data_IF_564532985004
#
_entry.id   IF_564532985004
#
_cell.length_a   1.000
_cell.length_b   1.000
_cell.length_c   1.000
_cell.angle_alpha   90.00
_cell.angle_beta   90.00
_cell.angle_gamma   90.00
#
_symmetry.space_group_name_H-M   'P 1'
#
loop_
_entity.id
_entity.type
_entity.pdbx_description
1 polymer ?
#
# COMPACT_ATOMS: atom_id res chain seq x y z
N UNK A 1 15.21 34.65 8.39
CA UNK A 1 15.33 33.47 9.22
C UNK A 1 16.01 32.62 9.13
N UNK A 2 16.85 31.48 9.91
CA UNK A 2 17.57 30.72 9.49
C UNK A 2 16.41 29.05 8.74
N UNK A 3 16.78 28.81 7.96
CA UNK A 3 16.48 27.89 7.42
C UNK A 3 16.07 26.71 8.63
N UNK A 4 14.68 26.01 8.91
CA UNK A 4 14.84 25.01 10.12
C UNK A 4 15.02 23.43 9.30
N UNK A 5 16.17 22.74 9.72
CA UNK A 5 16.79 21.58 9.63
C UNK A 5 15.19 20.62 9.79
N UNK A 6 15.19 19.79 8.67
CA UNK A 6 14.13 18.87 8.71
C UNK A 6 14.36 17.62 8.03
N UNK A 7 13.70 16.59 8.69
CA UNK A 7 13.67 15.33 7.76
C UNK A 7 12.90 14.53 8.11
N UNK A 8 12.36 13.77 7.24
CA UNK A 8 11.18 12.72 6.89
C UNK A 8 11.92 11.56 6.95
N UNK A 9 11.23 10.95 8.26
CA UNK A 9 11.95 9.40 8.52
C UNK A 9 10.64 7.71 8.00
N UNK A 10 10.58 7.40 6.68
CA UNK A 10 10.12 6.49 6.74
C UNK A 10 10.16 4.92 6.90
N UNK A 11 8.99 4.41 7.71
CA UNK A 11 9.08 3.28 7.72
C UNK A 11 8.67 2.59 6.74
N UNK A 12 8.30 1.20 6.97
CA UNK A 12 7.83 -0.08 5.90
C UNK A 12 6.28 0.58 5.93
N UNK A 13 5.64 0.35 4.57
CA UNK A 13 4.40 0.48 4.64
C UNK A 13 3.48 1.81 4.34
N UNK A 14 4.42 3.09 3.88
CA UNK A 14 4.07 4.14 2.93
C UNK A 14 3.27 3.91 1.89
N UNK A 15 3.26 2.92 1.15
CA UNK A 15 2.88 2.18 0.33
C UNK A 15 1.22 2.43 0.58
N UNK A 16 0.92 2.20 1.85
CA UNK A 16 -0.65 2.06 2.50
C UNK A 16 -1.32 3.10 3.06
N UNK A 17 -0.29 4.19 3.13
CA UNK A 17 -0.71 5.24 3.48
C UNK A 17 -2.29 6.24 2.99
N UNK A 18 -3.22 6.83 3.79
CA UNK A 18 -3.86 7.86 2.76
C UNK A 18 -3.22 8.73 1.94
N UNK A 19 -3.58 8.73 0.85
CA UNK A 19 -3.56 9.97 -0.28
C UNK A 19 -2.63 10.98 0.63
N UNK A 20 -3.42 11.78 1.24
CA UNK A 20 -3.36 13.01 2.12
C UNK A 20 -1.66 12.77 2.17
N UNK A 21 -1.05 11.70 3.08
CA UNK A 21 -0.09 11.41 3.74
C UNK A 21 1.18 10.95 2.55
N UNK A 22 0.70 10.12 1.67
CA UNK A 22 1.64 10.54 -0.06
C UNK A 22 2.08 11.90 -0.37
N UNK A 23 0.66 12.55 -0.86
CA UNK A 23 0.76 14.33 -0.92
C UNK A 23 2.43 15.28 -0.08
N UNK A 24 1.92 14.37 1.18
CA UNK A 24 2.72 14.80 2.11
C UNK A 24 4.38 14.57 1.66
N UNK A 25 4.17 13.30 2.14
CA UNK A 25 5.83 12.31 1.09
C UNK A 25 6.26 13.07 -0.18
N UNK A 26 5.43 13.06 -0.98
CA UNK A 26 5.70 13.97 -2.35
C UNK A 26 6.31 15.26 -2.27
N UNK A 27 5.75 16.19 -1.40
CA UNK A 27 5.91 17.78 -1.29
C UNK A 27 7.05 17.77 -0.36
N UNK A 28 7.28 17.49 -0.05
CA UNK A 28 8.48 16.98 1.19
C UNK A 28 10.09 17.86 0.11
N UNK A 29 10.27 18.42 0.70
CA UNK A 29 11.42 19.05 -0.24
C UNK A 29 12.97 18.90 0.65
N UNK A 30 13.00 18.60 2.19
CA UNK A 30 14.24 18.28 2.98
C UNK A 30 14.06 16.89 2.69
N UNK A 31 15.69 16.24 3.44
CA UNK A 31 16.22 15.04 3.56
C UNK A 31 14.79 13.91 3.75
N UNK A 32 14.60 12.57 3.55
CA UNK A 32 14.32 11.67 3.34
C UNK A 32 15.12 10.40 3.62
N UNK A 33 14.69 10.13 4.69
CA UNK A 33 15.30 8.66 5.51
C UNK A 33 14.09 7.71 5.44
N UNK A 34 14.55 6.36 4.79
CA UNK A 34 13.97 4.91 4.99
C UNK A 34 14.53 4.38 5.78
N UNK A 35 13.28 3.21 6.26
CA UNK A 35 13.89 2.16 7.11
C UNK A 35 14.01 0.83 6.06
N UNK A 36 14.57 -0.19 5.85
CA UNK A 36 14.38 -1.47 5.55
C UNK A 36 14.23 -1.57 4.24
N UNK A 37 13.00 -1.90 4.07
CA UNK A 37 12.58 -1.91 2.28
C UNK A 37 11.51 -0.61 2.00
N UNK A 38 11.50 0.28 2.60
CA UNK A 38 11.07 1.08 2.80
C UNK A 38 11.47 2.49 1.29
N UNK A 39 12.58 2.04 0.71
CA UNK A 39 13.15 2.46 -0.52
C UNK A 39 12.53 2.07 -1.66
N UNK A 40 11.55 1.03 -1.42
CA UNK A 40 11.34 0.29 -2.71
C UNK A 40 9.32 0.57 -2.89
N UNK A 41 9.18 1.40 -1.58
CA UNK A 41 7.68 1.77 -1.55
C UNK A 41 7.14 3.28 -2.36
N UNK A 42 8.15 3.73 -2.65
CA UNK A 42 7.46 5.26 -3.18
C UNK A 42 9.14 5.40 -4.58
N UNK A 43 8.20 5.14 -5.90
CA UNK A 43 9.20 5.49 -6.92
C UNK A 43 9.36 6.87 -6.90
N UNK A 44 8.93 7.50 -6.33
CA UNK A 44 9.63 9.71 -6.45
C UNK A 44 9.93 10.19 -5.49
N UNK A 45 10.73 8.97 -4.61
CA UNK A 45 11.74 9.87 -3.63
C UNK A 45 12.92 10.79 -4.01
N UNK A 46 12.48 11.46 -4.46
CA UNK A 46 13.64 12.44 -4.82
C UNK A 46 14.74 13.10 -3.51
N UNK A 47 14.46 13.14 -2.41
CA UNK A 47 15.40 13.80 -1.78
C UNK A 47 15.82 12.51 -0.87
N UNK A 48 15.59 11.19 -1.36
CA UNK A 48 16.36 10.05 -0.13
C UNK A 48 17.30 10.19 0.13
N UNK A 49 18.36 10.08 0.89
CA UNK A 49 19.38 10.91 1.63
C UNK A 49 19.92 9.74 2.14
N UNK A 50 19.26 9.22 2.97
CA UNK A 50 19.78 7.83 4.17
C UNK A 50 18.84 6.50 3.92
N UNK A 51 19.06 5.59 4.49
CA UNK A 51 18.61 4.49 4.66
C UNK A 51 19.25 3.42 5.33
N UNK A 52 18.39 2.83 6.74
CA UNK A 52 19.08 1.71 7.43
C UNK A 52 18.15 0.97 7.72
N UNK A 53 18.81 -0.49 7.99
CA UNK A 53 18.09 -1.55 7.82
C UNK A 53 19.14 -2.92 8.52
N UNK A 54 18.44 -4.16 9.10
CA UNK A 54 19.27 -5.20 9.02
C UNK A 54 19.77 -5.56 7.96
N UNK A 55 20.75 -6.56 7.87
CA UNK A 55 21.22 -7.32 6.86
C UNK A 55 21.29 -7.62 5.81
N UNK A 56 19.70 -8.08 5.70
CA UNK A 56 19.24 -8.61 4.13
C UNK A 56 18.98 -7.44 3.39
N UNK A 57 18.02 -6.21 4.07
CA UNK A 57 16.82 -5.00 3.45
C UNK A 57 18.23 -4.36 2.88
N UNK A 58 19.89 -4.08 3.90
CA UNK A 58 20.86 -3.14 3.23
C UNK A 58 21.54 -4.02 2.55
N UNK A 59 21.70 -5.21 2.46
CA UNK A 59 22.65 -5.91 1.13
C UNK A 59 21.68 -5.64 -0.11
N UNK A 60 20.33 -5.87 -0.09
CA UNK A 60 19.36 -5.65 -1.19
C UNK A 60 19.50 -4.43 -1.92
N UNK A 61 19.72 -3.28 -0.91
CA UNK A 61 19.43 -1.89 -1.67
C UNK A 61 21.14 -1.73 -1.98
N UNK A 62 21.88 -2.14 -1.61
CA UNK A 62 23.22 -2.21 -2.31
C UNK A 62 23.16 -1.98 -3.88
N UNK A 63 22.64 -3.37 -3.53
CA UNK A 63 22.32 -3.91 -5.41
C UNK A 63 21.26 -2.60 -6.35
N UNK A 64 19.76 -2.73 -5.42
CA UNK A 64 19.26 -1.64 -5.89
C UNK A 64 19.59 -0.47 -6.33
N UNK A 65 20.85 0.63 -5.64
CA UNK A 65 21.47 1.39 -5.66
C UNK A 65 22.24 1.65 -7.06
N UNK A 66 22.79 0.81 -6.98
CA UNK A 66 23.96 0.13 -8.58
C UNK A 66 23.34 0.28 -9.46
N UNK A 67 22.04 -0.85 -9.68
CA UNK A 67 20.92 -0.78 -10.31
C UNK A 67 20.55 0.41 -11.51
N UNK A 68 20.18 1.42 -10.15
CA UNK A 68 19.55 2.58 -10.72
C UNK A 68 20.09 3.83 -10.55
N UNK A 69 21.32 3.99 -10.07
CA UNK A 69 22.37 4.94 -10.25
C UNK A 69 21.90 6.10 -9.62
N UNK A 70 21.47 5.26 -7.92
CA UNK A 70 21.09 6.34 -6.77
C UNK A 70 21.89 6.54 -5.75
N UNK A 71 21.89 8.00 -5.14
CA UNK A 71 22.92 8.32 -4.36
C UNK A 71 22.31 8.20 -2.93
N UNK A 72 21.91 7.41 -2.20
CA UNK A 72 22.01 7.57 -0.53
C UNK A 72 22.76 6.86 -0.14
N UNK A 73 23.08 7.10 1.64
CA UNK A 73 24.13 6.87 2.55
C UNK A 73 23.20 5.37 2.91
N UNK A 74 23.66 3.89 2.68
CA UNK A 74 23.01 2.79 3.99
C UNK A 74 24.18 2.76 5.48
N UNK A 75 23.34 2.47 6.43
CA UNK A 75 23.34 2.36 7.62
C UNK A 75 22.48 0.94 7.84
N UNK A 76 23.79 0.18 8.71
CA UNK A 76 23.69 -0.66 9.42
C UNK A 76 23.16 -0.66 10.93
N UNK A 77 22.42 -1.55 11.43
CA UNK A 77 21.31 -0.84 12.68
C UNK A 77 22.33 -1.81 14.01
N UNK A 78 23.21 -3.08 13.22
CA UNK A 78 23.84 -3.54 13.73
C UNK A 78 25.22 -4.05 13.25
N UNK A 79 25.92 -3.51 14.03
CA UNK A 79 27.47 -2.95 13.50
C UNK A 79 28.24 -4.53 13.24
N UNK A 80 27.99 -5.47 13.91
CA UNK A 80 28.46 -6.93 13.98
C UNK A 80 28.10 -7.46 12.69
N UNK A 81 27.52 -7.14 11.79
CA UNK A 81 26.77 -7.59 10.50
C UNK A 81 27.40 -6.75 9.63
N UNK A 82 28.55 -5.91 10.16
CA UNK A 82 29.33 -4.97 8.70
C UNK A 82 29.92 -5.65 7.47
N UNK A 83 30.86 -6.70 8.29
CA UNK A 83 31.46 -7.65 7.39
C UNK A 83 30.94 -8.52 6.59
N UNK A 84 29.67 -8.45 7.30
CA UNK A 84 29.12 -10.10 6.16
C UNK A 84 28.08 -9.17 4.77
N UNK A 85 27.91 -8.03 4.73
CA UNK A 85 27.72 -6.95 3.45
C UNK A 85 28.44 -7.44 2.08
N UNK A 86 27.98 -7.49 1.15
CA UNK A 86 28.62 -7.44 -0.27
C UNK A 86 28.60 -5.71 -0.45
N UNK A 87 30.27 -5.69 -0.34
CA UNK A 87 30.94 -4.24 -0.46
C UNK A 87 30.77 -3.29 1.21
N UNK A 88 31.18 -4.01 1.95
CA UNK A 88 31.01 -3.32 3.61
C UNK A 88 31.42 -1.69 3.62
N UNK A 89 32.36 -1.53 2.96
CA UNK A 89 32.76 0.07 2.86
C UNK A 89 32.20 0.89 2.46
N UNK A 90 30.71 0.95 1.77
CA UNK A 90 29.68 1.37 1.43
C UNK A 90 28.48 1.65 2.73
N UNK A 91 28.76 1.12 3.24
CA UNK A 91 27.94 0.91 4.64
C UNK A 91 28.37 1.92 6.25
N UNK A 92 27.74 3.53 6.61
CA UNK A 92 28.15 4.37 7.32
C UNK A 92 27.94 3.40 8.84
N UNK A 93 28.41 4.03 9.90
CA UNK A 93 28.58 3.94 10.95
C UNK A 93 27.22 4.82 11.67
N UNK A 94 26.03 4.57 12.71
CA UNK A 94 25.72 5.33 13.45
C UNK A 94 26.37 5.88 14.57
N UNK A 95 26.14 7.00 14.95
CA UNK A 95 26.16 7.90 16.14
C UNK A 95 25.43 7.11 17.71
N UNK A 96 24.42 6.50 16.98
CA UNK A 96 23.61 6.08 17.95
C UNK A 96 24.50 5.36 18.88
N UNK A 97 23.95 5.70 20.24
CA UNK A 97 24.52 4.48 21.13
C UNK A 97 24.10 2.73 21.15
N UNK A 98 24.82 2.03 21.54
CA UNK A 98 24.23 0.63 21.06
C UNK A 98 22.63 0.84 21.81
N UNK A 99 22.53 0.74 23.14
CA UNK A 99 21.72 0.90 23.63
C UNK A 99 20.18 1.66 23.43
N UNK A 100 20.19 2.29 22.69
CA UNK A 100 18.93 3.28 21.84
C UNK A 100 18.86 2.71 20.26
N UNK A 101 19.40 1.09 20.01
CA UNK A 101 19.24 0.89 18.93
C UNK A 101 18.51 -0.52 19.15
N UNK A 102 17.15 0.04 19.25
CA UNK A 102 15.83 -0.88 19.33
C UNK A 102 15.44 -1.66 17.61
N UNK A 103 14.70 -0.63 16.85
CA UNK A 103 13.72 -1.13 15.39
C UNK A 103 14.96 -0.05 14.52
N UNK A 104 15.25 -0.34 13.20
CA UNK A 104 15.60 0.78 12.41
C UNK A 104 15.11 2.00 12.62
N UNK A 105 14.00 2.09 12.44
CA UNK A 105 13.30 3.55 12.52
C UNK A 105 13.18 4.20 13.92
N UNK A 106 13.01 3.29 14.95
CA UNK A 106 13.18 3.96 16.32
C UNK A 106 14.85 4.56 16.20
N UNK A 107 15.57 3.52 15.86
CA UNK A 107 17.11 4.02 16.07
C UNK A 107 17.49 5.03 14.59
N UNK A 108 16.96 5.42 13.63
CA UNK A 108 16.88 6.88 13.33
C UNK A 108 16.45 7.71 13.42
N UNK A 109 15.14 8.00 14.49
CA UNK A 109 14.68 8.93 15.00
C UNK A 109 16.18 9.42 16.38
N UNK A 110 16.63 8.67 17.10
CA UNK A 110 17.90 8.76 17.69
C UNK A 110 18.96 10.06 17.01
N UNK A 111 19.40 8.76 15.90
CA UNK A 111 20.50 9.63 14.77
C UNK A 111 19.64 11.58 14.65
N UNK A 112 18.63 11.48 14.35
CA UNK A 112 17.98 12.27 14.09
C UNK A 112 18.19 14.15 14.91
N UNK A 113 17.72 12.81 16.02
CA UNK A 113 17.84 13.79 17.28
C UNK A 113 19.17 13.99 17.89
N UNK A 114 20.60 13.41 17.46
CA UNK A 114 21.80 13.50 17.78
C UNK A 114 22.21 14.07 16.73
N UNK A 115 21.98 14.68 15.72
CA UNK A 115 22.38 15.53 14.54
C UNK A 115 21.37 16.67 14.15
N UNK A 116 20.83 17.05 15.77
CA UNK A 116 20.23 18.39 16.03
C UNK A 116 19.37 19.05 14.79
N UNK A 117 18.31 17.63 14.58
CA UNK A 117 16.98 18.34 13.57
C UNK A 117 16.48 18.99 14.35
N UNK A 118 15.66 20.17 13.55
CA UNK A 118 14.80 21.11 14.37
C UNK A 118 13.10 20.48 14.20
N UNK A 119 13.13 19.52 13.18
CA UNK A 119 11.59 18.83 13.22
C UNK A 119 12.07 17.65 12.65
N UNK A 120 11.92 16.83 13.15
CA UNK A 120 11.82 15.39 12.96
C UNK A 120 9.90 14.85 12.64
N UNK A 121 9.59 14.33 11.32
CA UNK A 121 8.66 13.53 10.97
C UNK A 121 8.87 12.48 11.03
N UNK A 122 7.92 11.60 11.43
CA UNK A 122 7.82 10.01 11.42
C UNK A 122 6.22 9.45 10.73
N UNK A 123 6.91 8.78 9.34
CA UNK A 123 5.53 8.13 8.59
C UNK A 123 5.91 6.60 8.34
N UNK A 124 4.66 5.89 8.40
CA UNK A 124 4.67 4.54 8.05
C UNK A 124 5.70 3.48 9.02
N UNK A 125 5.90 4.28 10.12
CA UNK A 125 6.51 3.14 11.32
C UNK A 125 5.64 2.27 11.32
N UNK A 126 5.38 0.95 11.41
CA UNK A 126 4.91 -0.22 11.29
C UNK A 126 4.95 -0.53 13.05
N UNK A 127 3.98 0.19 13.24
CA UNK A 127 4.13 0.25 14.89
C UNK A 127 2.82 -0.69 15.31
N UNK A 128 2.43 -1.57 14.41
CA UNK A 128 1.98 -2.65 14.85
C UNK A 128 1.16 -3.37 13.79
N UNK A 129 0.59 -2.67 12.29
CA UNK A 129 -0.02 -3.46 11.56
C UNK A 129 0.93 -4.38 10.93
N UNK A 130 0.01 -5.25 9.63
CA UNK A 130 0.42 -6.15 9.38
C UNK A 130 1.81 -5.55 8.51
N UNK A 131 2.98 -5.93 9.01
CA UNK A 131 4.03 -5.61 8.03
C UNK A 131 4.38 -6.38 6.70
N UNK A 132 4.26 -5.60 5.72
CA UNK A 132 4.38 -5.95 4.30
C UNK A 132 5.30 -6.90 3.82
N UNK A 133 6.16 -6.90 4.37
CA UNK A 133 7.70 -7.30 4.10
C UNK A 133 8.15 -8.10 5.08
N UNK A 134 7.07 -8.40 6.25
CA UNK A 134 7.49 -9.23 7.97
C UNK A 134 5.65 -9.92 8.18
N UNK A 135 5.85 -11.04 8.10
CA UNK A 135 4.48 -11.80 7.93
C UNK A 135 4.29 -12.03 9.32
N UNK A 136 2.98 -11.64 9.98
CA UNK A 136 2.82 -11.95 11.44
C UNK A 136 3.21 -11.15 12.44
N UNK A 137 4.20 -10.33 11.81
CA UNK A 137 4.69 -8.78 12.64
C UNK A 137 3.72 -8.10 13.52
N UNK A 138 2.63 -8.12 13.56
CA UNK A 138 1.35 -6.99 14.12
C UNK A 138 0.99 -8.25 15.59
N UNK A 139 1.52 -9.62 15.63
CA UNK A 139 1.13 -9.90 16.48
C UNK A 139 1.78 -10.24 17.32
N UNK A 140 3.36 -9.85 17.74
CA UNK A 140 4.00 -9.61 18.47
C UNK A 140 3.98 -8.80 19.83
N UNK A 141 4.08 -8.94 20.67
CA UNK A 141 3.99 -8.27 22.04
C UNK A 141 5.05 -6.97 21.57
N UNK A 142 4.54 -5.81 21.44
CA UNK A 142 5.21 -4.22 21.69
C UNK A 142 5.32 -3.65 22.75
N UNK A 143 5.10 -4.30 23.84
CA UNK A 143 5.21 -3.80 25.13
C UNK A 143 6.63 -3.20 25.46
N UNK A 144 7.41 -3.76 25.40
CA UNK A 144 9.29 -3.42 25.01
C UNK A 144 9.46 -2.04 24.25
N UNK A 145 8.34 -1.98 23.10
CA UNK A 145 8.69 -1.00 22.50
C UNK A 145 8.29 0.49 22.72
N UNK A 146 7.17 0.19 23.62
CA UNK A 146 6.26 1.07 24.72
C UNK A 146 7.75 2.11 25.55
N UNK A 147 8.18 0.91 26.34
CA UNK A 147 9.16 1.54 27.43
C UNK A 147 10.26 1.89 26.87
N UNK A 148 11.12 1.29 25.61
CA UNK A 148 11.93 2.07 24.78
C UNK A 148 11.26 3.07 24.50
N UNK A 149 10.74 3.88 23.95
CA UNK A 149 10.04 4.92 23.52
C UNK A 149 10.05 6.14 24.92
N UNK A 150 9.49 5.45 25.79
CA UNK A 150 9.02 6.21 27.24
C UNK A 150 10.45 6.91 27.51
N UNK A 151 11.33 5.55 27.45
CA UNK A 151 12.77 6.14 27.81
C UNK A 151 13.81 7.10 26.91
N UNK A 152 13.05 6.88 25.62
CA UNK A 152 13.68 7.96 25.03
C UNK A 152 13.33 9.56 25.38
N UNK A 153 12.00 9.51 25.38
CA UNK A 153 11.26 10.86 25.83
C UNK A 153 11.65 11.61 27.15
N UNK A 154 11.75 10.36 28.06
CA UNK A 154 13.21 11.09 29.05
C UNK A 154 13.88 11.63 29.21
N UNK A 155 14.92 10.77 27.98
CA UNK A 155 16.37 11.02 27.82
C UNK A 155 16.57 12.15 26.66
N UNK A 156 15.99 12.17 25.90
CA UNK A 156 16.04 13.33 24.72
C UNK A 156 14.67 14.33 24.08
N UNK A 157 13.81 13.91 25.27
CA UNK A 157 12.88 14.46 24.86
C UNK A 157 11.97 14.49 23.08
N UNK A 158 10.78 14.49 22.99
CA UNK A 158 10.37 14.39 21.64
C UNK A 158 9.46 15.22 20.85
N UNK A 159 9.52 16.78 21.79
CA UNK A 159 9.40 18.16 21.20
C UNK A 159 9.03 17.76 20.03
N UNK A 160 10.17 17.55 19.35
CA UNK A 160 10.95 17.90 17.54
C UNK A 160 10.03 16.83 16.89
N UNK A 161 9.69 15.52 17.52
CA UNK A 161 9.03 14.57 16.82
C UNK A 161 7.36 14.65 16.55
N UNK A 162 7.41 14.14 14.98
CA UNK A 162 5.85 14.00 14.62
C UNK A 162 5.66 12.99 14.19
N UNK A 163 4.41 11.99 14.67
CA UNK A 163 4.12 11.28 14.18
C UNK A 163 3.10 11.29 13.08
N UNK A 164 2.99 10.98 11.65
CA UNK A 164 2.35 11.51 10.64
C UNK A 164 1.18 10.50 10.71
N UNK A 165 -0.18 10.79 10.05
CA UNK A 165 -0.83 9.38 10.75
C UNK A 165 -1.41 8.84 11.80
N UNK A 166 -0.84 8.02 12.39
CA UNK A 166 -1.46 7.89 13.94
C UNK A 166 -0.52 8.07 14.96
N UNK A 167 -0.77 9.13 15.84
CA UNK A 167 0.22 9.89 16.72
C UNK A 167 0.36 8.57 18.09
N UNK A 168 1.30 8.77 17.81
CA UNK A 168 2.11 7.50 18.78
C UNK A 168 2.17 8.56 20.43
N UNK A 169 2.96 9.49 20.06
CA UNK A 169 3.22 10.26 21.12
C UNK A 169 2.17 10.52 22.12
N UNK A 170 1.19 10.93 22.16
CA UNK A 170 -0.34 10.76 23.36
C UNK A 170 0.10 9.67 24.19
N UNK A 171 0.28 8.46 23.44
CA UNK A 171 0.61 6.81 24.44
C UNK A 171 1.26 7.20 25.20
N UNK A 172 2.82 7.28 24.41
CA UNK A 172 4.33 6.99 25.05
C UNK A 172 4.33 8.37 26.00
N UNK A 173 3.47 9.13 25.75
CA UNK A 173 3.65 10.12 26.81
C UNK A 173 3.20 10.37 27.82
N UNK A 174 1.89 9.54 28.24
CA UNK A 174 1.19 9.07 29.32
C UNK A 174 1.50 7.68 29.75
N UNK A 175 0.43 7.89 31.18
CA UNK A 175 1.10 7.18 32.33
C UNK A 175 -0.04 5.40 31.94
N UNK A 176 -0.61 5.06 30.89
CA UNK A 176 -1.35 4.33 30.34
C UNK A 176 -0.37 3.30 29.93
N UNK A 177 -0.57 1.75 31.17
CA UNK A 177 0.05 0.57 30.91
C UNK A 177 0.18 0.10 29.54
N UNK A 178 1.66 -0.36 29.23
CA UNK A 178 2.37 -0.94 28.03
C UNK A 178 1.33 -2.08 27.97
N UNK A 179 0.98 -3.01 28.15
CA UNK A 179 0.12 -3.75 28.15
C UNK A 179 -1.15 -3.40 27.50
N UNK A 180 -1.63 -2.30 27.49
CA UNK A 180 -3.01 -1.65 26.90
C UNK A 180 -2.86 -1.41 25.44
N UNK A 181 -1.57 -1.16 24.97
CA UNK A 181 -0.85 -0.08 23.87
C UNK A 181 -0.77 -2.00 23.04
N UNK A 182 0.26 -2.57 23.64
CA UNK A 182 -0.04 -3.98 23.03
C UNK A 182 -1.23 -4.97 22.55
N UNK A 183 -2.14 -4.23 23.63
CA UNK A 183 -3.62 -4.93 23.31
C UNK A 183 -4.67 -4.14 21.79
N UNK A 184 -4.66 -2.82 22.10
CA UNK A 184 -4.70 -2.02 20.64
C UNK A 184 -4.24 -2.79 19.88
N UNK A 185 -2.74 -2.92 19.49
CA UNK A 185 -2.14 -3.59 18.24
C UNK A 185 -3.03 -4.95 18.35
N UNK A 186 -3.01 -5.69 19.05
CA UNK A 186 -2.99 -7.47 18.75
C UNK A 186 -4.31 -7.18 18.41
N UNK A 187 -5.61 -6.53 18.62
CA UNK A 187 -6.74 -6.35 18.41
C UNK A 187 -7.12 -6.09 16.87
N UNK A 188 -5.80 -5.70 16.32
CA UNK A 188 -5.90 -5.48 14.50
C UNK A 188 -6.39 -3.82 13.87
N UNK A 189 -6.68 -3.34 15.23
CA UNK A 189 -7.49 -1.87 14.28
C UNK A 189 -6.35 -1.23 13.68
N UNK A 190 -6.21 -1.31 12.82
CA UNK A 190 -5.78 -0.64 11.31
C UNK A 190 -5.29 0.72 12.07
N UNK A 191 -4.55 1.42 12.81
CA UNK A 191 -3.66 2.85 12.96
C UNK A 191 -3.51 3.16 11.28
N UNK A 192 -3.90 2.61 9.93
CA UNK A 192 -3.71 3.28 9.23
C UNK A 192 -5.52 4.10 8.77
N UNK A 193 -6.54 3.32 9.89
CA UNK A 193 -8.07 3.79 8.89
C UNK A 193 -8.07 2.28 7.82
N UNK A 194 -9.13 1.60 8.51
CA UNK A 194 -9.79 0.67 7.77
C UNK A 194 -9.40 0.47 6.07
N UNK A 195 -9.03 -0.44 5.31
CA UNK A 195 -9.71 -0.71 3.99
C UNK A 195 -9.47 0.28 2.80
N UNK A 196 -8.62 0.29 2.19
CA UNK A 196 -7.45 0.09 1.36
C UNK A 196 -7.92 0.92 -0.01
N UNK A 197 -8.59 2.13 0.18
CA UNK A 197 -8.86 3.34 -0.61
C UNK A 197 -8.01 4.54 -0.62
N UNK A 198 -6.88 4.01 -0.97
CA UNK A 198 -5.64 5.00 -1.49
C UNK A 198 -5.70 6.43 -2.84
N UNK A 199 -7.19 6.14 -3.47
CA UNK A 199 -7.26 7.63 -3.93
C UNK A 199 -9.28 7.69 -3.80
N UNK A 200 -9.44 8.72 -4.27
CA UNK A 200 -10.66 9.25 -4.60
C UNK A 200 -11.34 8.53 -6.42
N UNK A 201 -9.89 8.49 -7.12
CA UNK A 201 -9.74 8.03 -8.48
C UNK A 201 -8.97 6.62 -8.91
N UNK A 202 -9.86 6.25 -9.75
CA UNK A 202 -8.94 4.45 -9.74
C UNK A 202 -9.25 3.83 -10.84
N UNK A 203 -8.52 3.10 -11.08
CA UNK A 203 -8.29 2.50 -12.44
C UNK A 203 -8.78 0.65 -12.92
N UNK A 204 -9.45 0.38 -12.96
CA UNK A 204 -9.86 -1.00 -13.14
C UNK A 204 -9.22 -1.63 -14.33
N UNK A 205 -8.50 -2.10 -14.43
CA UNK A 205 -8.19 -3.12 -16.12
C UNK A 205 -8.46 -4.55 -16.03
N UNK A 206 -9.31 -4.65 -17.03
CA UNK A 206 -9.82 -5.82 -17.81
C UNK A 206 -9.38 -6.47 -18.78
N UNK A 207 -9.10 -7.84 -19.19
CA UNK A 207 -8.67 -8.76 -19.97
C UNK A 207 -8.73 -8.49 -21.19
N UNK A 208 -9.46 -7.24 -21.91
CA UNK A 208 -9.92 -6.55 -23.05
C UNK A 208 -8.81 -6.04 -23.66
N UNK A 209 -8.72 -6.17 -25.47
CA UNK A 209 -7.66 -5.58 -26.44
C UNK A 209 -7.38 -3.97 -25.74
N UNK A 210 -8.44 -3.09 -25.67
CA UNK A 210 -8.11 -1.87 -25.83
C UNK A 210 -7.43 -1.30 -24.87
N UNK A 211 -6.86 -2.30 -23.78
CA UNK A 211 -5.56 -1.79 -22.58
C UNK A 211 -4.36 -1.94 -23.49
N UNK A 212 -4.29 -2.51 -24.53
CA UNK A 212 -2.71 -1.97 -25.20
C UNK A 212 -2.72 -1.07 -25.85
N UNK A 213 -4.14 -0.64 -26.65
CA UNK A 213 -3.91 0.92 -27.25
C UNK A 213 -3.70 1.94 -25.79
N UNK A 214 -4.04 2.03 -24.81
CA UNK A 214 -4.23 2.75 -23.54
C UNK A 214 -3.06 2.25 -22.79
N UNK A 215 -1.88 1.99 -23.01
CA UNK A 215 -1.46 1.16 -22.21
C UNK A 215 -0.06 2.45 -21.97
N UNK A 216 -0.14 3.82 -22.27
CA UNK A 216 0.98 5.01 -21.77
C UNK A 216 -0.37 5.49 -20.54
N UNK A 217 -1.52 5.57 -20.57
CA UNK A 217 -2.28 5.55 -19.38
C UNK A 217 -2.39 4.23 -18.34
N UNK A 218 -1.84 3.40 -18.29
CA UNK A 218 -1.92 2.61 -17.39
C UNK A 218 -0.57 2.96 -17.08
N UNK A 219 0.79 3.04 -17.56
CA UNK A 219 2.16 3.21 -17.23
C UNK A 219 2.61 4.33 -16.37
N UNK A 220 1.43 5.20 -16.63
CA UNK A 220 1.42 6.57 -16.19
C UNK A 220 0.18 6.93 -15.06
N UNK A 221 -0.43 5.60 -14.44
CA UNK A 221 -1.19 5.76 -13.79
C UNK A 221 -1.02 5.82 -12.40
N UNK A 222 -0.68 7.00 -11.23
CA UNK A 222 -0.54 7.31 -10.23
C UNK A 222 -1.59 7.51 -8.89
N UNK A 223 -2.24 7.03 -9.31
CA UNK A 223 -3.98 6.69 -7.67
C UNK A 223 -4.08 5.05 -8.15
N UNK A 224 -5.06 4.79 -7.17
CA UNK A 224 -5.43 3.31 -7.03
C UNK A 224 -5.50 2.42 -8.34
N UNK A 225 -4.70 1.35 -8.63
CA UNK A 225 -5.11 0.47 -9.17
C UNK A 225 -5.58 -0.95 -9.31
N UNK A 226 -6.47 -1.32 -9.78
CA UNK A 226 -7.10 -2.58 -9.27
C UNK A 226 -6.81 -3.84 -11.00
N UNK A 227 -6.30 -4.49 -10.79
CA UNK A 227 -6.39 -5.32 -12.38
C UNK A 227 -7.44 -6.88 -11.88
N UNK A 228 -7.93 -7.34 -12.96
CA UNK A 228 -8.71 -8.24 -13.21
C UNK A 228 -7.88 -9.81 -13.30
N UNK A 229 -8.46 -10.90 -12.59
CA UNK A 229 -7.80 -12.10 -12.73
C UNK A 229 -6.42 -12.42 -13.07
N UNK A 230 -5.85 -12.60 -14.09
CA UNK A 230 -4.45 -13.35 -13.94
C UNK A 230 -3.49 -11.89 -14.60
N UNK A 231 -4.02 -10.82 -14.77
CA UNK A 231 -3.36 -9.90 -15.68
C UNK A 231 -2.37 -8.95 -14.61
N UNK A 232 -2.25 -9.69 -13.55
CA UNK A 232 -0.97 -9.01 -12.58
C UNK A 232 0.31 -9.71 -12.71
N UNK A 233 0.08 -10.26 -14.08
CA UNK A 233 1.43 -11.70 -14.70
C UNK A 233 2.15 -10.69 -15.57
N UNK A 234 1.16 -9.66 -15.90
CA UNK A 234 1.37 -9.16 -17.35
C UNK A 234 1.99 -7.79 -16.93
N UNK A 235 1.48 -7.08 -15.79
CA UNK A 235 1.96 -6.25 -15.32
C UNK A 235 3.05 -6.56 -14.07
N UNK A 236 3.68 -7.61 -13.74
CA UNK A 236 4.61 -7.71 -12.72
C UNK A 236 6.41 -6.58 -13.45
N UNK A 237 6.30 -5.93 -12.21
CA UNK A 237 7.32 -5.18 -12.21
C UNK A 237 7.62 -3.77 -13.02
N UNK A 238 6.57 -3.83 -14.07
CA UNK A 238 6.21 -2.64 -14.54
C UNK A 238 5.02 -1.32 -13.87
N UNK A 239 4.64 -1.98 -13.39
CA UNK A 239 3.22 -0.71 -12.20
C UNK A 239 2.93 -1.35 -11.26
N UNK A 240 2.58 -0.10 -10.43
CA UNK A 240 2.21 -0.76 -8.70
C UNK A 240 0.82 -1.14 -8.82
N UNK A 241 -0.03 -2.28 -8.46
CA UNK A 241 -1.02 -2.83 -7.99
C UNK A 241 -1.10 -2.23 -7.46
N UNK A 242 -2.28 -1.96 -7.08
CA UNK A 242 -3.18 -2.55 -5.31
C UNK A 242 -3.77 -3.14 -5.30
N UNK A 243 -5.00 -3.66 -6.50
CA UNK A 243 -5.72 -5.12 -5.62
C UNK A 243 -5.16 -5.80 -6.97
N UNK A 244 -5.61 -7.62 -6.88
CA UNK A 244 -6.22 -8.30 -7.98
C UNK A 244 -6.88 -8.47 -7.02
N UNK A 245 -8.14 -8.92 -8.11
CA UNK A 245 -9.67 -8.90 -8.61
C UNK A 245 -9.68 -9.93 -9.38
N UNK A 246 -11.18 -11.36 -8.96
CA UNK A 246 -11.41 -12.26 -9.47
C UNK A 246 -12.62 -12.95 -8.96
N UNK A 247 -13.49 -13.47 -9.58
CA UNK A 247 -14.07 -14.22 -9.18
C UNK A 247 -14.25 -15.72 -9.34
N UNK A 248 -12.77 -16.17 -9.53
CA UNK A 248 -12.10 -17.29 -9.56
C UNK A 248 -11.46 -18.25 -8.27
N UNK A 249 -11.60 -18.92 -7.51
CA UNK A 249 -11.34 -19.08 -6.71
C UNK A 249 -9.57 -19.46 -6.91
N UNK A 250 -9.41 -20.25 -8.12
CA UNK A 250 -7.98 -20.40 -8.67
C UNK A 250 -7.08 -19.60 -8.92
N UNK A 251 -7.81 -18.63 -9.25
CA UNK A 251 -6.97 -17.47 -9.73
C UNK A 251 -6.47 -16.93 -8.30
N UNK A 252 -7.34 -16.63 -7.30
CA UNK A 252 -7.18 -15.74 -6.40
C UNK A 252 -6.03 -16.51 -5.55
N UNK A 253 -5.99 -17.85 -5.24
CA UNK A 253 -4.70 -18.78 -4.50
C UNK A 253 -3.42 -18.43 -5.72
N UNK A 254 -4.04 -19.08 -7.28
CA UNK A 254 -2.22 -18.25 -8.15
C UNK A 254 -2.14 -16.91 -7.27
N UNK A 255 -2.55 -15.88 -7.54
CA UNK A 255 -1.81 -14.39 -7.10
C UNK A 255 -1.84 -14.85 -5.90
N UNK A 256 -2.16 -15.23 -4.92
CA UNK A 256 -2.00 -15.36 -3.40
C UNK A 256 0.14 -16.05 -3.16
N UNK A 257 0.23 -16.91 -4.02
CA UNK A 257 1.30 -17.99 -4.43
C UNK A 257 2.40 -17.26 -4.78
N UNK A 258 1.59 -16.15 -5.98
CA UNK A 258 2.45 -15.17 -6.83
C UNK A 258 3.03 -14.15 -5.76
N UNK A 259 2.20 -13.36 -4.96
CA UNK A 259 2.00 -12.40 -4.00
C UNK A 259 3.68 -12.84 -3.14
N UNK A 260 3.48 -14.09 -2.15
CA UNK A 260 4.55 -14.75 -1.65
C UNK A 260 5.48 -14.90 -2.19
N UNK A 261 5.50 -16.04 -3.01
CA UNK A 261 7.06 -15.63 -4.32
C UNK A 261 7.78 -14.11 -4.66
N UNK A 262 7.40 -13.22 -5.17
CA UNK A 262 7.79 -11.74 -5.41
C UNK A 262 7.43 -10.70 -4.37
N UNK A 263 7.29 -11.41 -3.00
CA UNK A 263 7.72 -10.15 -1.98
C UNK A 263 6.59 -9.01 -2.43
N UNK A 264 5.24 -9.03 -3.13
CA UNK A 264 4.35 -8.13 -3.81
C UNK A 264 3.45 -7.59 -2.16
N UNK A 265 2.87 -6.45 -2.08
CA UNK A 265 1.78 -6.12 -1.66
C UNK A 265 0.64 -5.90 -1.67
N UNK A 266 -0.18 -5.96 -3.23
CA UNK A 266 -1.37 -5.89 -3.42
C UNK A 266 -2.22 -6.78 -3.18
N UNK A 267 -3.68 -6.30 -2.40
CA UNK A 267 -4.25 -7.24 -1.98
C UNK A 267 -5.33 -8.11 -3.06
N UNK A 268 -5.95 -9.05 -2.28
CA UNK A 268 -6.43 -10.28 -3.25
C UNK A 268 -7.88 -10.39 -2.93
N UNK A 269 -8.82 -10.19 -4.00
CA UNK A 269 -10.26 -10.09 -3.28
C UNK A 269 -11.06 -11.35 -4.32
N UNK A 270 -11.91 -11.87 -3.85
CA UNK A 270 -12.95 -12.77 -4.55
C UNK A 270 -14.03 -13.22 -4.33
N UNK A 271 -14.85 -13.82 -4.71
CA UNK A 271 -16.26 -13.70 -4.50
C UNK A 271 -17.20 -15.05 -3.87
N UNK A 272 -15.68 -15.67 -3.27
CA UNK A 272 -16.16 -17.21 -2.60
C UNK A 272 -14.90 -17.00 -1.19
N UNK A 273 -15.52 -17.40 0.03
CA UNK A 273 -14.31 -17.92 0.53
C UNK A 273 -13.57 -19.03 0.25
N UNK A 274 -12.14 -18.65 0.58
CA UNK A 274 -11.37 -19.65 0.09
C UNK A 274 -10.47 -20.07 1.76
N UNK A 275 -10.85 -21.63 1.32
CA UNK A 275 -10.61 -22.22 3.22
C UNK A 275 -8.86 -22.14 2.99
N UNK A 276 -8.29 -21.72 4.32
CA UNK A 276 -6.68 -21.70 4.61
C UNK A 276 -5.93 -20.37 3.55
N UNK A 277 -7.12 -19.49 3.05
CA UNK A 277 -6.28 -17.90 2.62
C UNK A 277 -7.10 -17.20 2.97
N UNK A 278 -8.27 -16.94 3.90
CA UNK A 278 -9.24 -15.97 4.34
C UNK A 278 -8.63 -15.19 5.32
N UNK A 279 -7.40 -14.97 5.56
CA UNK A 279 -6.01 -13.94 5.81
C UNK A 279 -5.62 -12.93 4.55
N UNK A 280 -5.44 -13.60 3.54
CA UNK A 280 -4.79 -12.88 2.51
C UNK A 280 -5.59 -12.51 1.75
N UNK A 281 -6.91 -13.79 1.42
CA UNK A 281 -7.84 -13.63 0.09
C UNK A 281 -9.08 -13.04 0.80
N UNK A 282 -9.12 -11.71 0.55
CA UNK A 282 -10.88 -10.63 1.03
C UNK A 282 -11.67 -11.66 0.06
N UNK A 283 -12.97 -11.64 0.52
CA UNK A 283 -14.37 -11.39 0.16
C UNK A 283 -14.84 -10.44 -0.26
N UNK A 284 -15.16 -10.02 -1.57
CA UNK A 284 -16.24 -8.90 -1.87
C UNK A 284 -16.77 -8.67 -0.52
N UNK A 285 -17.34 -7.02 -0.49
CA UNK A 285 -18.11 -6.76 0.54
C UNK A 285 -19.87 -7.08 0.08
N UNK A 286 -19.94 -7.29 1.20
CA UNK A 286 -21.69 -7.99 0.92
C UNK A 286 -23.02 -6.98 0.55
N UNK A 287 -23.00 -6.62 -0.93
CA UNK A 287 -23.89 -5.90 -1.43
C UNK A 287 -24.94 -6.49 -1.83
N UNK A 288 -25.82 -7.65 -0.75
CA UNK A 288 -27.06 -7.86 -0.89
C UNK A 288 -28.52 -6.76 -0.47
N UNK A 289 -27.49 -5.83 -1.21
CA UNK A 289 -29.21 -5.08 -1.31
C UNK A 289 -29.61 -5.32 -2.69
N UNK A 290 -28.92 -6.46 -3.72
CA UNK A 290 -29.77 -6.67 -4.70
C UNK A 290 -30.82 -8.31 -4.35
N UNK A 291 -31.59 -7.80 -3.46
CA UNK A 291 -32.06 -8.52 -2.76
C UNK A 291 -32.51 -10.27 -3.37
N UNK A 292 -32.29 -10.62 -4.83
CA UNK A 292 -32.49 -11.62 -5.65
C UNK A 292 -31.76 -12.04 -6.41
N UNK A 293 -29.95 -11.74 -6.26
CA UNK A 293 -28.96 -13.13 -7.41
C UNK A 293 -27.94 -13.02 -6.15
N UNK A 294 -27.57 -14.50 -6.32
CA UNK A 294 -26.64 -14.58 -5.87
C UNK A 294 -25.31 -14.04 -5.73
N UNK A 295 -24.71 -14.11 -4.96
CA UNK A 295 -23.64 -13.29 -5.72
C UNK A 295 -22.25 -14.58 -6.65
N UNK A 296 -22.78 -15.75 -6.05
CA UNK A 296 -21.60 -16.56 -6.91
C UNK A 296 -22.26 -16.31 -8.10
N UNK A 297 -22.82 -15.50 -8.62
CA UNK A 297 -23.34 -15.58 -9.96
C UNK A 297 -22.92 -14.76 -11.05
N UNK A 298 -22.37 -13.31 -10.23
CA UNK A 298 -21.96 -11.98 -11.12
C UNK A 298 -20.55 -12.68 -11.50
N UNK A 299 -20.40 -11.51 -13.22
CA UNK A 299 -19.14 -12.09 -13.35
C UNK A 299 -18.03 -10.85 -12.95
N UNK A 300 -16.39 -10.85 -12.65
CA UNK A 300 -15.56 -10.75 -12.08
C UNK A 300 -16.02 -8.94 -12.31
N UNK A 301 -15.81 -8.41 -13.53
CA UNK A 301 -16.16 -7.01 -13.85
C UNK A 301 -17.45 -6.23 -13.45
N UNK A 302 -18.50 -7.10 -13.29
CA UNK A 302 -19.75 -6.53 -12.64
C UNK A 302 -19.51 -6.10 -11.07
N UNK A 303 -18.93 -7.31 -10.37
CA UNK A 303 -18.53 -7.23 -8.94
C UNK A 303 -17.61 -6.44 -8.59
N UNK A 304 -16.18 -6.39 -9.45
CA UNK A 304 -14.92 -5.19 -9.71
C UNK A 304 -15.91 -3.78 -9.18
N UNK A 305 -16.99 -3.25 -10.04
CA UNK A 305 -16.91 -2.02 -10.31
C UNK A 305 -17.96 -1.80 -9.28
N UNK A 306 -19.21 -3.01 -8.85
CA UNK A 306 -19.74 -2.79 -7.87
C UNK A 306 -18.82 -2.24 -6.47
N UNK A 307 -17.84 -3.20 -6.17
CA UNK A 307 -16.31 -3.05 -5.29
C UNK A 307 -16.62 -1.40 -5.09
N UNK A 308 -15.85 -1.04 -6.26
CA UNK A 308 -15.28 0.61 -5.97
C UNK A 308 -16.40 1.27 -5.74
N UNK A 309 -17.69 1.24 -6.30
CA UNK A 309 -19.04 2.13 -5.65
C UNK A 309 -19.20 1.73 -4.32
N UNK A 310 -19.33 0.66 -3.90
CA UNK A 310 -19.51 0.73 -2.19
C UNK A 310 -18.09 1.03 -0.97
N UNK A 311 -16.90 1.33 -1.99
CA UNK A 311 -15.83 2.13 -1.10
C UNK A 311 -15.91 3.75 -1.65
N UNK A 312 -16.63 3.89 -2.13
CA UNK A 312 -17.18 5.37 -2.58
C UNK A 312 -15.85 5.80 -3.61
N UNK A 313 -15.56 5.27 -4.35
CA UNK A 313 -14.63 6.00 -5.48
C UNK A 313 -15.13 7.33 -6.03
N UNK A 314 -14.81 8.24 -6.30
CA UNK A 314 -15.60 9.67 -6.88
C UNK A 314 -15.34 9.27 -8.15
N UNK A 315 -13.80 8.89 -8.98
CA UNK A 315 -13.90 8.93 -10.09
C UNK A 315 -13.47 6.99 -10.42
N UNK A 316 -13.81 6.41 -11.59
CA UNK A 316 -13.62 5.01 -11.54
C UNK A 316 -13.26 4.72 -13.20
N UNK A 317 -12.24 4.41 -13.48
CA UNK A 317 -11.78 4.55 -14.62
C UNK A 317 -11.48 3.23 -15.13
N UNK A 318 -12.01 2.83 -15.92
CA UNK A 318 -12.34 1.52 -16.81
C UNK A 318 -11.62 1.10 -18.16
N UNK A 319 -10.81 0.27 -18.23
CA UNK A 319 -10.20 -0.07 -19.66
C UNK A 319 -9.72 -1.76 -19.46
N UNK A 320 -9.93 -2.21 -20.94
CA UNK A 320 -9.70 -3.28 -21.07
C UNK A 320 -10.87 -3.77 -20.93
N UNK A 321 -12.06 -3.64 -21.28
CA UNK A 321 -13.81 -4.45 -21.21
C UNK A 321 -14.39 -4.29 -22.55
N UNK A 322 -13.34 -4.90 -23.58
CA UNK A 322 -13.83 -5.15 -25.05
C UNK A 322 -14.84 -5.85 -25.39
N UNK A 323 -14.74 -7.47 -24.29
CA UNK A 323 -15.61 -8.08 -24.60
C UNK A 323 -17.20 -7.48 -24.93
N UNK A 324 -17.36 -6.34 -25.03
CA UNK A 324 -18.78 -5.34 -25.01
C UNK A 324 -18.96 -5.23 -27.16
N UNK A 325 -18.19 -6.35 -27.68
CA UNK A 325 -18.22 -5.79 -29.09
C UNK A 325 -19.69 -5.62 -29.55
N UNK A 326 -20.05 -4.60 -30.41
CA UNK A 326 -21.45 -4.51 -31.11
C UNK A 326 -22.80 -4.39 -30.52
N UNK A 327 -23.29 -2.95 -31.02
CA UNK A 327 -24.68 -2.59 -30.35
C UNK A 327 -25.74 -3.32 -30.89
N UNK A 328 -25.79 -4.25 -31.60
CA UNK A 328 -27.28 -4.64 -32.26
C UNK A 328 -27.48 -6.12 -31.42
N UNK A 329 -26.47 -6.75 -31.22
CA UNK A 329 -26.69 -7.94 -30.68
C UNK A 329 -25.38 -8.61 -30.18
N UNK A 330 -25.17 -8.60 -28.74
CA UNK A 330 -24.19 -9.20 -27.85
C UNK A 330 -23.98 -10.48 -28.13
N UNK A 331 -22.77 -10.67 -28.63
CA UNK A 331 -22.28 -12.04 -29.79
C UNK A 331 -22.66 -13.18 -28.62
N UNK A 332 -21.85 -12.95 -27.21
CA UNK A 332 -21.78 -13.94 -26.16
C UNK A 332 -22.61 -13.39 -25.08
N UNK A 333 -22.61 -14.98 -24.18
CA UNK A 333 -23.34 -14.98 -22.99
C UNK A 333 -22.72 -14.47 -22.13
N UNK A 334 -21.48 -13.91 -22.08
CA UNK A 334 -20.95 -13.08 -21.22
C UNK A 334 -21.37 -11.81 -21.18
N UNK A 335 -21.65 -10.95 -22.09
CA UNK A 335 -21.50 -9.75 -22.54
C UNK A 335 -22.97 -9.16 -22.36
N UNK A 336 -24.46 -10.14 -22.72
CA UNK A 336 -25.22 -9.86 -21.99
C UNK A 336 -25.75 -10.21 -20.65
N UNK A 337 -25.07 -10.81 -19.62
CA UNK A 337 -24.86 -10.96 -18.23
C UNK A 337 -24.32 -10.03 -17.50
N UNK A 338 -23.16 -9.67 -18.10
CA UNK A 338 -22.12 -8.02 -17.31
C UNK A 338 -23.58 -6.99 -17.89
N UNK A 339 -23.98 -6.40 -19.11
CA UNK A 339 -24.75 -5.81 -19.35
C UNK A 339 -26.11 -6.01 -18.07
N UNK A 340 -26.81 -6.68 -18.28
CA UNK A 340 -28.35 -7.34 -17.32
C UNK A 340 -27.21 -6.82 -15.63
N UNK A 341 -26.38 -7.11 -15.27
CA UNK A 341 -25.33 -7.09 -14.34
C UNK A 341 -25.25 -5.34 -13.53
N UNK A 342 -24.67 -5.05 -14.98
CA UNK A 342 -24.21 -3.66 -14.49
C UNK A 342 -25.33 -2.72 -14.55
N UNK A 343 -26.44 -3.18 -15.29
CA UNK A 343 -27.94 -2.33 -14.96
C UNK A 343 -28.58 -2.21 -13.64
N UNK A 344 -28.76 -3.64 -13.30
CA UNK A 344 -28.52 -3.46 -11.66
C UNK A 344 -28.05 -2.65 -10.77
N UNK A 345 -26.50 -2.97 -10.74
CA UNK A 345 -25.53 -1.70 -10.28
C UNK A 345 -26.31 -0.09 -10.03
N UNK A 346 -26.34 -0.24 -11.34
CA UNK A 346 -27.07 1.75 -11.93
C UNK A 346 -27.80 2.32 -10.90
N UNK A 347 -29.25 1.23 -11.08
CA UNK A 347 -30.03 1.35 -10.55
C UNK A 347 -30.42 1.15 -9.05
N UNK A 348 -29.72 0.48 -8.59
CA UNK A 348 -29.51 0.25 -7.21
C UNK A 348 -28.69 0.88 -6.74
N UNK A 349 -27.60 1.38 -7.45
CA UNK A 349 -26.12 2.81 -6.33
C UNK A 349 -26.90 4.26 -6.17
N UNK A 350 -28.00 4.12 -6.96
CA UNK A 350 -28.43 5.81 -7.52
C UNK A 350 -27.38 6.77 -8.18
N UNK A 351 -26.76 5.83 -9.04
CA UNK A 351 -25.83 6.94 -9.74
C UNK A 351 -26.09 7.70 -10.91
N UNK A 352 -26.89 8.28 -9.93
CA UNK A 352 -27.56 10.35 -10.01
C UNK A 352 -26.28 11.05 -11.02
N UNK A 353 -25.35 10.91 -10.89
CA UNK A 353 -24.14 11.61 -11.18
C UNK A 353 -23.16 10.59 -12.24
N UNK A 354 -23.43 10.57 -13.46
CA UNK A 354 -22.72 9.40 -14.47
C UNK A 354 -21.39 10.31 -14.64
N UNK A 355 -21.06 11.21 -13.90
CA UNK A 355 -19.57 11.46 -13.39
C UNK A 355 -18.24 10.62 -12.97
N UNK A 356 -19.08 9.29 -12.31
CA UNK A 356 -18.20 8.64 -11.42
C UNK A 356 -17.57 7.48 -12.08
N UNK A 357 -18.08 6.58 -13.28
CA UNK A 357 -17.75 6.12 -14.14
C UNK A 357 -17.41 6.47 -15.67
N UNK A 358 -16.35 6.31 -15.62
CA UNK A 358 -15.22 6.52 -17.26
C UNK A 358 -14.95 5.21 -17.92
N UNK A 359 -14.95 5.35 -18.87
CA UNK A 359 -14.54 3.89 -20.05
C UNK A 359 -13.91 4.91 -20.92
N UNK A 360 -12.50 3.79 -20.58
CA UNK A 360 -10.88 4.79 -21.68
C UNK A 360 -10.97 3.80 -22.14
N UNK A 361 -11.09 4.21 -24.05
CA UNK A 361 -11.17 3.43 -25.01
C UNK A 361 -12.63 3.33 -25.56
N UNK A 362 -13.44 3.41 -26.58
CA UNK A 362 -14.59 3.90 -27.45
C UNK A 362 -15.27 2.46 -26.76
N UNK A 363 -16.18 2.39 -26.01
CA UNK A 363 -17.04 1.40 -25.90
C UNK A 363 -18.40 1.99 -26.95
N UNK A 364 -17.98 1.57 -28.10
CA UNK A 364 -18.88 1.88 -29.19
C UNK A 364 -20.25 1.04 -29.18
N UNK A 365 -21.29 1.38 -27.73
CA UNK A 365 -22.43 0.60 -28.21
C UNK A 365 -22.84 0.41 -26.40
N UNK A 366 -22.64 0.48 -25.59
CA UNK A 366 -23.05 0.00 -24.02
C UNK A 366 -23.52 0.78 -23.02
N UNK A 367 -22.79 2.13 -23.26
CA UNK A 367 -23.29 3.36 -22.73
C UNK A 367 -24.52 3.99 -23.16
N UNK A 368 -24.81 3.39 -24.48
CA UNK A 368 -26.38 4.17 -24.64
C UNK A 368 -27.18 3.67 -24.69
N UNK A 369 -27.41 2.33 -23.54
CA UNK A 369 -28.46 2.02 -23.87
C UNK A 369 -29.02 1.60 -22.37
N UNK A 370 -28.35 2.82 -21.42
CA UNK A 370 -28.45 3.05 -19.90
C UNK A 370 -29.15 4.61 -19.72
#
# INVERSE_FOLDING_TARGET
MKEKKRVLIIGNGVSRLELKHRDFIKDWTNEIWVCNRGYLEHKDFQNLTRMIGDFDPCNKAVTYKECHNLNFDIYLRYEGWRHKICQSKQVKQLDVPDEYRADSGSTFVIQAILEKYDEIYVIGMDLGGADIYVTGLHKEDKSDWVDWWRRVARDFSLDKVTFVGMDHKKFILSDNPRDSYAKMYLEGKDHLGGGFKCSDNLLIIGNGESRFLHADIIHNWKDDLWVCDKLYLQYYGEIIIDRVMTSHTGIAILSYLFKQKNELNYQIYTNKFVKNYNKEVHCFSDTSTARNVPKNKWCTYSIVINQALVEGYKKINIIGFDSLSDEAKPKKAYDKKFIAEYKIIYKEQKIEDIKTLNFIGEPQGFLHII
#
